data_IF_112676184492
#
_entry.id   IF_112676184492
#
_cell.length_a   1.000
_cell.length_b   1.000
_cell.length_c   1.000
_cell.angle_alpha   90.00
_cell.angle_beta   90.00
_cell.angle_gamma   90.00
#
_symmetry.space_group_name_H-M   'P 1'
#
loop_
_entity.id
_entity.type
_entity.pdbx_description
1 polymer ?
#
# COMPACT_ATOMS: atom_id res chain seq x y z
N UNK A 1 -11.24 64.62 21.79
CA UNK A 1 -10.53 63.18 22.23
C UNK A 1 -11.13 62.18 21.15
N UNK A 2 -10.05 61.54 20.84
CA UNK A 2 -9.79 60.50 20.16
C UNK A 2 -10.63 59.32 20.43
N UNK A 3 -11.23 58.05 19.73
CA UNK A 3 -11.48 56.78 19.51
C UNK A 3 -11.54 56.71 17.97
N UNK A 4 -10.57 55.73 17.95
CA UNK A 4 -10.78 54.38 16.75
C UNK A 4 -11.40 53.10 16.73
N UNK A 5 -11.90 52.76 16.28
CA UNK A 5 -12.12 51.47 16.07
C UNK A 5 -12.40 50.98 14.86
N UNK A 6 -11.88 50.32 13.57
CA UNK A 6 -11.38 49.23 13.06
C UNK A 6 -12.41 48.63 12.10
N UNK A 7 -11.72 48.84 11.12
CA UNK A 7 -12.53 48.29 9.39
C UNK A 7 -12.76 46.68 9.88
N UNK A 8 -13.29 45.71 9.66
CA UNK A 8 -13.21 44.41 8.31
C UNK A 8 -14.66 43.67 8.13
N UNK A 9 -15.36 44.01 6.87
CA UNK A 9 -16.31 43.53 6.73
C UNK A 9 -16.38 43.08 4.82
N UNK A 10 -15.36 42.23 4.71
CA UNK A 10 -14.81 41.79 3.55
C UNK A 10 -15.21 39.95 3.60
N UNK A 11 -15.87 40.18 2.28
CA UNK A 11 -16.28 38.56 1.44
C UNK A 11 -16.23 37.35 2.68
N UNK A 12 -17.33 37.25 2.79
CA UNK A 12 -17.87 35.64 3.10
C UNK A 12 -18.48 35.29 1.71
N UNK A 13 -19.44 35.98 0.86
CA UNK A 13 -19.97 34.99 -0.25
C UNK A 13 -19.15 34.99 -1.08
N UNK A 14 -18.63 36.11 -1.66
CA UNK A 14 -17.35 35.71 -2.39
C UNK A 14 -16.79 34.36 -2.54
N UNK A 15 -16.11 33.86 -1.48
CA UNK A 15 -15.16 32.31 -1.24
C UNK A 15 -15.98 31.30 -1.49
N UNK A 16 -17.60 31.25 -1.21
CA UNK A 16 -18.76 30.54 -0.99
C UNK A 16 -18.57 30.09 -2.39
N UNK A 17 -18.97 31.24 -3.01
CA UNK A 17 -19.18 31.44 -4.57
C UNK A 17 -18.20 30.76 -5.56
N UNK A 18 -17.08 30.89 -5.17
CA UNK A 18 -15.73 30.15 -5.64
C UNK A 18 -15.87 29.08 -5.94
N UNK A 19 -16.22 28.60 -4.50
CA UNK A 19 -15.80 27.12 -3.90
C UNK A 19 -16.63 26.65 -4.72
N UNK A 20 -17.97 26.89 -5.41
CA UNK A 20 -18.94 26.23 -5.87
C UNK A 20 -18.82 26.53 -7.16
N UNK A 21 -17.89 27.40 -7.94
CA UNK A 21 -17.70 27.20 -8.76
C UNK A 21 -16.44 26.30 -9.20
N UNK A 22 -15.48 25.96 -8.15
CA UNK A 22 -14.08 25.17 -8.38
C UNK A 22 -15.30 23.53 -8.69
N UNK A 23 -16.13 23.56 -7.86
CA UNK A 23 -16.61 22.05 -7.35
C UNK A 23 -17.33 21.82 -8.94
N UNK A 24 -17.93 22.52 -9.19
CA UNK A 24 -18.62 22.80 -10.70
C UNK A 24 -18.21 22.25 -11.83
N UNK A 25 -16.30 23.07 -11.63
CA UNK A 25 -15.75 22.91 -12.73
C UNK A 25 -15.08 21.44 -12.57
N UNK A 26 -14.70 21.03 -11.26
CA UNK A 26 -13.98 19.78 -11.24
C UNK A 26 -14.93 18.44 -11.27
N UNK A 27 -16.15 18.91 -10.90
CA UNK A 27 -17.33 17.72 -11.68
C UNK A 27 -17.56 17.79 -13.29
N UNK A 28 -17.27 18.54 -14.08
CA UNK A 28 -17.20 18.69 -15.55
C UNK A 28 -15.68 18.29 -15.64
N UNK A 29 -15.28 17.87 -15.38
CA UNK A 29 -13.83 17.77 -15.96
C UNK A 29 -13.75 16.02 -15.35
N UNK A 30 -14.40 15.56 -14.35
CA UNK A 30 -14.64 14.04 -13.92
C UNK A 30 -15.59 13.68 -15.23
N UNK A 31 -16.56 14.11 -15.30
CA UNK A 31 -17.55 13.47 -16.36
C UNK A 31 -17.21 13.54 -17.64
N UNK A 32 -16.17 14.45 -18.38
CA UNK A 32 -15.08 14.27 -19.01
C UNK A 32 -14.47 13.18 -19.68
N UNK A 33 -14.21 12.75 -18.00
CA UNK A 33 -12.85 11.89 -18.13
C UNK A 33 -13.59 10.26 -18.29
N UNK A 34 -14.42 10.02 -16.94
CA UNK A 34 -15.60 9.31 -17.60
C UNK A 34 -16.29 9.19 -19.18
N UNK A 35 -16.48 10.07 -19.58
CA UNK A 35 -17.12 10.34 -21.14
C UNK A 35 -15.71 9.96 -22.27
N UNK A 36 -14.46 10.34 -22.31
CA UNK A 36 -13.47 9.64 -22.52
C UNK A 36 -13.21 8.30 -22.75
N UNK A 37 -13.66 7.47 -21.60
CA UNK A 37 -13.75 5.72 -21.88
C UNK A 37 -14.73 5.04 -22.66
N UNK A 38 -15.32 5.86 -22.97
CA UNK A 38 -16.98 5.17 -23.80
C UNK A 38 -16.99 5.75 -25.12
N UNK A 39 -16.16 6.61 -25.86
CA UNK A 39 -16.33 7.24 -27.48
C UNK A 39 -14.97 6.47 -28.38
N UNK A 40 -15.05 5.53 -29.14
CA UNK A 40 -14.72 5.43 -30.38
C UNK A 40 -15.30 5.34 -31.26
N UNK A 41 -16.43 5.36 -31.86
CA UNK A 41 -17.14 5.67 -33.34
C UNK A 41 -16.42 6.64 -34.40
N UNK A 42 -15.60 6.36 -35.14
CA UNK A 42 -15.72 6.39 -36.39
C UNK A 42 -13.92 6.06 -37.23
N UNK A 43 -14.01 4.85 -37.84
CA UNK A 43 -13.37 4.87 -39.09
C UNK A 43 -11.84 5.31 -38.77
N UNK A 44 -10.74 4.77 -37.93
CA UNK A 44 -9.48 3.96 -38.35
C UNK A 44 -9.30 2.87 -37.17
N UNK A 45 -8.69 1.76 -37.95
CA UNK A 45 -8.44 0.49 -37.61
C UNK A 45 -7.20 1.31 -36.15
N UNK A 46 -7.68 0.91 -34.93
CA UNK A 46 -6.89 0.89 -33.69
C UNK A 46 -6.96 -0.13 -33.85
N UNK A 47 -5.90 -0.56 -33.61
CA UNK A 47 -5.12 -2.12 -33.05
C UNK A 47 -5.86 -2.03 -31.79
N UNK A 48 -6.84 -3.24 -31.48
CA UNK A 48 -7.67 -3.61 -30.06
C UNK A 48 -6.37 -3.68 -29.11
N UNK A 49 -6.60 -2.90 -28.11
CA UNK A 49 -5.61 -2.66 -26.90
C UNK A 49 -6.49 -4.13 -26.02
N UNK A 50 -5.50 -5.20 -26.09
CA UNK A 50 -5.52 -6.26 -25.17
C UNK A 50 -6.10 -6.09 -23.55
N UNK A 51 -7.24 -6.21 -23.49
CA UNK A 51 -7.43 -6.06 -21.58
C UNK A 51 -6.71 -6.94 -20.85
N UNK A 52 -5.46 -6.65 -20.37
CA UNK A 52 -5.15 -7.57 -19.09
C UNK A 52 -5.52 -7.57 -17.93
N UNK A 53 -5.40 -8.77 -17.54
CA UNK A 53 -6.00 -9.11 -15.72
C UNK A 53 -4.61 -9.85 -15.26
N UNK A 54 -4.30 -8.99 -13.75
CA UNK A 54 -3.50 -9.61 -13.19
C UNK A 54 -3.60 -10.16 -11.22
N UNK A 55 -3.65 -11.62 -11.42
CA UNK A 55 -4.02 -11.93 -10.34
C UNK A 55 -2.60 -11.64 -9.18
N UNK A 56 -2.91 -11.26 -7.79
CA UNK A 56 -1.73 -11.08 -6.85
C UNK A 56 -2.10 -12.03 -5.72
N UNK A 57 -1.02 -12.38 -5.16
CA UNK A 57 -1.31 -12.91 -3.32
C UNK A 57 -1.73 -11.87 -2.37
N UNK A 58 -2.15 -12.53 -1.58
CA UNK A 58 -2.59 -11.94 -0.23
C UNK A 58 -1.72 -10.96 0.00
N UNK A 59 -0.56 -10.25 -0.14
CA UNK A 59 0.48 -9.47 -0.29
C UNK A 59 0.91 -8.34 -0.97
N UNK A 60 0.16 -8.26 -2.89
CA UNK A 60 0.50 -7.93 -3.86
C UNK A 60 1.48 -8.05 -4.73
N UNK A 61 1.90 -9.70 -4.56
CA UNK A 61 3.08 -9.78 -5.51
C UNK A 61 1.83 -10.63 -6.51
N UNK A 62 2.70 -10.28 -8.02
CA UNK A 62 2.11 -11.04 -8.73
C UNK A 62 1.87 -12.09 -9.27
N UNK A 63 0.85 -13.12 -9.14
CA UNK A 63 1.13 -14.38 -9.47
C UNK A 63 1.50 -15.14 -11.13
N UNK A 64 -0.02 -14.13 -11.52
CA UNK A 64 -0.54 -14.83 -13.09
C UNK A 64 -0.29 -13.56 -13.40
N UNK A 65 -0.56 -13.38 -15.04
CA UNK A 65 -1.00 -12.55 -16.23
C UNK A 65 -1.98 -13.54 -17.15
N UNK A 66 -2.51 -12.87 -17.09
CA UNK A 66 -3.70 -13.36 -17.77
C UNK A 66 -4.13 -12.62 -19.07
N UNK A 67 -4.03 -12.69 -20.61
CA UNK A 67 -4.61 -11.36 -21.49
C UNK A 67 -5.83 -12.35 -21.86
N UNK A 68 -6.94 -11.09 -21.87
CA UNK A 68 -8.21 -11.17 -22.28
C UNK A 68 -8.08 -11.16 -23.77
N UNK A 69 -8.13 -12.33 -24.58
CA UNK A 69 -8.45 -12.92 -25.73
C UNK A 69 -9.94 -12.09 -26.51
N UNK A 70 -10.27 -11.88 -27.18
CA UNK A 70 -11.70 -11.41 -27.35
C UNK A 70 -11.80 -12.27 -28.41
N UNK A 71 -12.97 -13.00 -28.50
CA UNK A 71 -13.74 -14.15 -29.06
C UNK A 71 -13.84 -13.55 -30.21
N UNK A 72 -12.87 -13.91 -31.68
CA UNK A 72 -13.53 -13.74 -32.63
C UNK A 72 -12.34 -14.13 -33.59
N UNK A 73 -11.75 -15.64 -33.11
CA UNK A 73 -11.92 -16.89 -33.84
C UNK A 73 -12.13 -18.02 -33.45
N UNK A 74 -13.18 -18.25 -34.19
CA UNK A 74 -14.20 -19.84 -33.78
C UNK A 74 -12.80 -21.23 -33.31
N UNK A 75 -12.61 -21.45 -32.41
CA UNK A 75 -11.40 -22.30 -32.61
C UNK A 75 -12.44 -24.03 -33.23
N UNK A 76 -11.72 -24.20 -34.46
CA UNK A 76 -11.78 -25.30 -35.15
C UNK A 76 -11.81 -26.41 -34.54
N UNK A 77 -12.93 -27.32 -33.66
CA UNK A 77 -13.00 -28.07 -32.86
C UNK A 77 -11.77 -29.29 -33.37
N UNK A 78 -10.66 -29.73 -33.13
CA UNK A 78 -10.40 -31.10 -33.53
C UNK A 78 -10.72 -32.02 -32.11
N UNK A 79 -11.38 -33.25 -32.21
CA UNK A 79 -11.19 -33.86 -31.06
C UNK A 79 -10.30 -34.77 -30.71
N UNK A 80 -10.08 -35.29 -30.03
CA UNK A 80 -8.65 -36.40 -29.79
C UNK A 80 -8.11 -35.46 -28.47
N UNK A 81 -8.16 -35.68 -27.16
CA UNK A 81 -7.31 -36.84 -26.43
C UNK A 81 -7.78 -36.69 -24.86
N UNK A 82 -9.27 -37.49 -24.46
CA UNK A 82 -9.34 -37.93 -23.18
C UNK A 82 -8.44 -39.16 -22.82
N UNK A 83 -7.21 -38.90 -21.84
CA UNK A 83 -6.56 -40.05 -21.17
C UNK A 83 -6.49 -39.69 -20.08
N UNK A 84 -7.37 -40.44 -19.51
CA UNK A 84 -7.70 -41.21 -18.15
C UNK A 84 -6.09 -40.15 -17.37
N UNK A 85 -6.32 -40.06 -15.92
CA UNK A 85 -5.27 -39.70 -15.20
C UNK A 85 -6.18 -40.59 -13.85
N UNK A 86 -5.54 -41.66 -13.31
CA UNK A 86 -5.98 -42.52 -11.96
C UNK A 86 -5.85 -42.00 -10.92
N UNK A 87 -6.47 -42.03 -10.19
CA UNK A 87 -6.40 -42.04 -8.71
C UNK A 87 -4.88 -42.45 -7.89
N UNK A 88 -4.10 -41.67 -7.41
CA UNK A 88 -3.03 -42.25 -6.67
C UNK A 88 -2.87 -40.70 -5.66
N UNK A 89 -3.03 -40.26 -4.82
CA UNK A 89 -2.86 -39.53 -3.44
C UNK A 89 -3.15 -40.08 -2.34
N UNK A 90 -2.99 -40.66 -1.56
CA UNK A 90 -3.10 -40.99 -0.34
C UNK A 90 -1.68 -40.70 0.93
N UNK A 91 -2.05 -40.14 1.94
CA UNK A 91 -1.51 -39.25 2.87
C UNK A 91 -0.37 -38.18 2.46
N UNK A 92 -0.66 -37.18 3.45
CA UNK A 92 -0.31 -36.83 4.53
C UNK A 92 -1.18 -36.33 5.24
N UNK A 93 -2.00 -36.17 5.79
CA UNK A 93 -2.30 -35.74 7.16
C UNK A 93 -1.61 -35.53 8.44
N UNK A 94 -0.65 -33.73 8.03
CA UNK A 94 -0.04 -33.64 9.06
C UNK A 94 -0.46 -33.85 10.69
N UNK A 95 -0.19 -34.51 11.52
CA UNK A 95 -1.41 -34.76 12.83
C UNK A 95 -0.42 -33.53 13.51
N UNK A 96 0.40 -32.69 13.22
CA UNK A 96 1.07 -31.35 14.20
C UNK A 96 -0.27 -30.76 14.84
N UNK A 97 -1.58 -30.30 13.79
CA UNK A 97 -2.53 -29.42 14.13
C UNK A 97 -3.25 -29.95 15.60
N UNK A 98 -2.58 -30.74 16.96
CA UNK A 98 -2.93 -30.91 18.01
C UNK A 98 -2.00 -30.74 19.20
N UNK A 99 -1.77 -29.37 19.85
CA UNK A 99 -0.92 -29.58 20.72
C UNK A 99 -1.81 -27.95 21.34
N UNK A 100 -2.91 -28.00 21.85
CA UNK A 100 -3.25 -26.98 22.25
C UNK A 100 -1.96 -26.57 23.51
N UNK A 101 -0.90 -26.11 23.18
CA UNK A 101 -0.65 -24.97 24.59
C UNK A 101 -1.25 -23.69 24.93
N UNK A 102 -1.23 -23.23 25.73
CA UNK A 102 -1.86 -22.30 26.04
C UNK A 102 -1.38 -20.92 24.80
N UNK A 103 -2.73 -20.68 23.98
CA UNK A 103 -1.85 -19.57 23.32
C UNK A 103 -2.53 -18.44 23.92
N UNK A 104 -1.20 -18.12 24.88
CA UNK A 104 -0.92 -16.65 25.06
C UNK A 104 -1.46 -16.04 23.66
N UNK A 105 -2.43 -15.39 23.50
CA UNK A 105 -2.67 -13.97 22.71
C UNK A 105 -1.95 -12.94 22.42
N UNK A 106 -0.89 -13.27 21.48
CA UNK A 106 -0.39 -11.59 21.80
C UNK A 106 -1.74 -11.11 21.52
N UNK A 107 -1.64 -9.65 21.73
CA UNK A 107 -2.12 -8.26 21.65
C UNK A 107 -1.79 -7.43 20.75
N UNK A 108 -0.57 -7.47 20.31
CA UNK A 108 -0.05 -5.80 19.46
C UNK A 108 -1.15 -5.13 18.75
N UNK A 109 -1.49 -3.83 19.43
CA UNK A 109 -2.13 -3.01 18.98
C UNK A 109 -1.21 -1.48 18.32
N UNK A 110 -1.61 -1.50 17.66
CA UNK A 110 -1.19 0.49 16.55
C UNK A 110 -1.89 1.87 17.28
N UNK A 111 -0.71 2.14 17.63
CA UNK A 111 -1.19 3.49 18.61
C UNK A 111 -2.00 5.14 17.60
N UNK A 112 -1.30 4.36 16.89
CA UNK A 112 -1.44 5.21 15.65
C UNK A 112 -2.64 5.00 14.46
N UNK A 113 -3.04 6.49 13.59
CA UNK A 113 -4.40 6.10 12.04
C UNK A 113 -3.12 5.32 11.44
N UNK A 114 -3.69 4.38 10.22
CA UNK A 114 -3.22 4.04 9.20
C UNK A 114 -2.43 5.02 8.34
N UNK A 115 -1.60 5.33 7.91
CA UNK A 115 -0.78 6.40 6.91
C UNK A 115 -2.10 6.50 5.62
N UNK A 116 -2.44 6.01 5.28
CA UNK A 116 -3.14 5.68 3.59
C UNK A 116 -4.33 6.78 4.05
N UNK A 117 -4.86 6.40 5.18
CA UNK A 117 -6.18 7.02 5.51
C UNK A 117 -5.99 8.74 5.70
N UNK A 118 -4.99 9.07 5.30
CA UNK A 118 -4.67 10.37 5.17
C UNK A 118 -3.87 10.92 3.89
N UNK A 119 -4.46 10.86 2.44
CA UNK A 119 -3.12 10.77 1.44
C UNK A 119 -2.67 12.30 1.46
N UNK A 120 -3.38 13.28 2.00
CA UNK A 120 -2.57 14.41 1.34
C UNK A 120 -1.17 14.37 2.61
N UNK A 121 -1.38 13.63 4.01
CA UNK A 121 -0.23 13.59 4.57
C UNK A 121 0.69 12.77 3.99
N UNK A 122 0.44 11.54 3.72
CA UNK A 122 1.46 10.69 2.81
C UNK A 122 1.75 11.61 1.60
N UNK A 123 1.11 12.12 0.15
CA UNK A 123 1.63 12.64 -0.79
C UNK A 123 3.09 14.20 -0.23
N UNK A 124 2.72 14.21 0.99
CA UNK A 124 3.60 15.86 1.68
C UNK A 124 4.34 14.89 2.34
N UNK A 125 4.51 13.56 2.81
CA UNK A 125 5.82 13.33 3.33
C UNK A 125 6.31 12.50 2.06
N UNK A 126 5.89 11.90 1.29
CA UNK A 126 6.80 11.09 0.27
C UNK A 126 7.30 12.20 -0.93
N UNK A 127 6.99 13.55 -0.99
CA UNK A 127 7.78 14.72 -1.53
C UNK A 127 8.69 15.00 -1.19
N UNK A 128 8.79 15.68 0.59
CA UNK A 128 9.67 15.72 1.45
C UNK A 128 10.62 15.04 1.77
N UNK A 129 10.38 13.50 1.99
CA UNK A 129 10.91 12.73 2.89
C UNK A 129 11.60 11.78 1.71
N UNK A 130 10.97 11.18 0.00
CA UNK A 130 11.26 10.78 -0.53
C UNK A 130 10.61 9.11 -0.07
N UNK A 131 10.13 8.76 1.08
CA UNK A 131 10.06 7.66 1.40
C UNK A 131 8.83 7.99 2.49
N UNK A 132 7.81 7.09 2.40
CA UNK A 132 6.83 6.85 3.52
C UNK A 132 5.61 5.29 3.64
N UNK A 133 5.95 5.58 5.03
CA UNK A 133 5.05 3.89 4.81
C UNK A 133 3.25 4.28 4.66
N UNK A 134 2.56 3.51 3.75
CA UNK A 134 1.14 3.28 3.43
C UNK A 134 0.70 2.78 4.11
N UNK A 135 0.82 1.34 4.83
CA UNK A 135 -0.15 0.78 5.17
C UNK A 135 0.86 -0.62 6.07
N UNK A 136 0.44 -0.56 7.69
CA UNK A 136 0.85 -1.58 8.40
C UNK A 136 -0.25 -2.73 9.28
N UNK A 137 0.03 -4.17 9.01
CA UNK A 137 -0.78 -5.27 9.33
C UNK A 137 -0.39 -5.96 10.92
N UNK A 138 -0.54 -6.39 11.78
CA UNK A 138 -0.11 -6.96 12.88
C UNK A 138 -1.14 -8.47 12.59
N UNK A 139 -0.21 -9.51 12.59
CA UNK A 139 -0.97 -10.97 12.85
C UNK A 139 -0.47 -11.57 13.63
N UNK A 140 -0.83 -11.42 15.07
CA UNK A 140 -0.86 -11.48 16.04
C UNK A 140 -0.91 -12.84 16.46
N UNK A 141 -1.75 -13.82 15.73
CA UNK A 141 -1.48 -15.53 15.93
C UNK A 141 -0.55 -16.04 15.68
N UNK A 142 0.77 -15.42 14.49
CA UNK A 142 1.57 -16.20 14.47
C UNK A 142 3.29 -14.92 14.59
N UNK A 143 2.76 -13.61 15.37
CA UNK A 143 3.96 -12.79 16.08
C UNK A 143 4.30 -12.30 14.99
N UNK A 144 3.57 -11.82 13.36
CA UNK A 144 4.10 -10.75 12.37
C UNK A 144 3.96 -9.50 12.19
N UNK A 145 4.50 -8.56 11.93
CA UNK A 145 4.32 -7.42 11.57
C UNK A 145 4.60 -7.24 9.74
N UNK A 146 3.82 -6.63 9.40
CA UNK A 146 3.89 -6.72 7.78
C UNK A 146 3.58 -5.32 7.37
N UNK A 147 3.32 -4.69 5.98
CA UNK A 147 3.02 -3.83 5.58
C UNK A 147 3.32 -3.84 4.26
N UNK A 148 3.47 -2.29 3.64
CA UNK A 148 3.80 -1.24 2.38
C UNK A 148 4.40 -0.08 2.71
N UNK A 149 5.56 0.15 1.98
CA UNK A 149 6.54 1.69 1.98
C UNK A 149 5.94 2.27 0.86
N UNK A 150 5.53 3.46 0.27
CA UNK A 150 6.14 3.98 -0.99
C UNK A 150 7.11 5.29 -1.14
N UNK A 151 7.94 4.76 -2.03
CA UNK A 151 9.09 5.37 -2.61
C UNK A 151 8.84 6.74 -3.85
N UNK A 152 9.21 7.60 -3.11
CA UNK A 152 9.34 8.53 -4.74
C UNK A 152 10.52 8.78 -5.89
N UNK A 153 10.41 8.06 -6.98
CA UNK A 153 11.50 7.99 -8.05
C UNK A 153 12.03 9.11 -8.10
N UNK A 154 13.60 9.47 -8.74
CA UNK A 154 14.33 8.18 -9.27
C UNK A 154 15.15 7.17 -8.21
N UNK A 155 15.11 6.64 -7.25
CA UNK A 155 14.98 5.81 -6.26
C UNK A 155 15.32 4.30 -6.93
N UNK A 156 15.81 4.52 -8.28
CA UNK A 156 16.19 3.10 -8.72
C UNK A 156 17.35 2.90 -7.54
N UNK A 157 17.33 1.64 -7.10
CA UNK A 157 19.05 0.90 -6.55
C UNK A 157 18.92 1.18 -5.09
N UNK A 158 17.26 2.01 -4.69
CA UNK A 158 17.30 2.32 -2.92
C UNK A 158 17.13 1.12 -2.41
N UNK A 159 17.54 1.23 -1.42
CA UNK A 159 18.09 0.21 0.17
C UNK A 159 16.70 0.93 0.54
N UNK A 160 15.22 -0.19 0.78
CA UNK A 160 14.46 0.39 1.30
C UNK A 160 14.27 -0.97 3.11
N UNK A 161 14.31 0.20 4.21
CA UNK A 161 14.42 -1.25 5.08
C UNK A 161 13.13 -0.58 5.97
N UNK A 162 12.87 -1.29 7.13
CA UNK A 162 11.90 -0.71 8.38
C UNK A 162 12.83 -1.08 9.22
N UNK A 163 13.17 -0.26 10.23
CA UNK A 163 14.47 -0.21 11.54
C UNK A 163 13.12 -0.20 12.75
N UNK A 164 13.32 -1.43 13.79
CA UNK A 164 12.65 -1.43 14.51
C UNK A 164 13.68 -1.48 15.97
N UNK A 165 13.03 -1.33 17.05
CA UNK A 165 13.14 -1.31 18.76
C UNK A 165 12.11 -1.62 19.53
N UNK A 166 12.47 -2.64 20.33
CA UNK A 166 11.82 -2.65 21.58
C UNK A 166 12.05 -2.25 22.83
N UNK A 167 13.19 -1.19 23.08
CA UNK A 167 13.68 -0.69 24.25
C UNK A 167 14.27 0.35 24.31
N UNK A 168 13.19 1.55 23.33
CA UNK A 168 13.31 2.88 23.45
C UNK A 168 15.10 2.98 22.81
N UNK A 169 15.09 2.52 21.95
CA UNK A 169 16.65 2.67 20.65
C UNK A 169 17.60 2.40 21.23
N UNK A 170 17.65 1.88 22.60
CA UNK A 170 19.15 1.36 22.65
C UNK A 170 20.03 0.48 21.75
N UNK A 171 18.56 -0.31 20.96
CA UNK A 171 19.64 -0.93 20.29
C UNK A 171 18.21 -1.14 19.19
N UNK A 172 18.55 -1.82 17.92
CA UNK A 172 18.17 -1.69 16.85
C UNK A 172 17.84 -2.62 15.76
N UNK A 173 17.06 -3.38 15.54
CA UNK A 173 17.09 -4.27 13.62
C UNK A 173 16.03 -3.81 13.10
N UNK A 174 17.39 -4.05 11.55
CA UNK A 174 16.59 -3.57 10.12
C UNK A 174 16.38 -4.51 9.88
N UNK A 175 15.12 -4.52 8.63
CA UNK A 175 13.86 -5.44 8.30
C UNK A 175 14.35 -4.78 6.86
N UNK A 176 14.78 -5.62 5.62
CA UNK A 176 14.97 -5.19 4.37
C UNK A 176 13.30 -5.34 3.80
N UNK A 177 12.58 -4.25 2.95
CA UNK A 177 11.54 -4.11 1.75
C UNK A 177 12.13 -4.45 0.63
N UNK A 178 11.18 -5.10 0.35
CA UNK A 178 11.23 -5.72 -1.34
C UNK A 178 10.49 -5.18 -2.17
N UNK A 179 10.85 -4.67 -3.68
CA UNK A 179 9.44 -4.01 -4.16
C UNK A 179 8.93 -5.01 -4.85
N UNK A 180 7.37 -4.60 -4.51
CA UNK A 180 6.15 -5.03 -4.69
C UNK A 180 5.55 -4.67 -6.16
N UNK A 181 5.94 -3.39 -6.42
CA UNK A 181 5.33 -3.01 -7.91
C UNK A 181 6.13 -1.47 -8.10
N UNK A 182 5.88 -1.61 -9.70
CA UNK A 182 6.49 -0.10 -10.02
C UNK A 182 4.82 0.63 -10.28
N UNK A 183 4.86 1.94 -9.40
CA UNK A 183 3.58 2.51 -9.93
C UNK A 183 4.10 3.38 -10.88
N UNK A 184 2.29 4.10 -11.62
CA UNK A 184 2.57 4.78 -12.58
C UNK A 184 2.50 6.46 -12.14
N UNK A 185 3.05 6.54 -11.25
CA UNK A 185 2.92 8.38 -10.85
C UNK A 185 4.17 8.50 -10.44
N UNK A 186 5.48 8.35 -10.78
CA UNK A 186 6.96 7.89 -10.03
C UNK A 186 6.75 7.51 -9.04
N UNK A 187 6.23 6.52 -8.20
CA UNK A 187 6.21 6.26 -7.21
C UNK A 187 5.83 4.57 -7.15
N UNK A 188 7.14 3.67 -6.42
CA UNK A 188 7.28 2.21 -6.41
C UNK A 188 6.50 2.00 -4.72
N UNK A 189 5.99 0.97 -4.82
CA UNK A 189 5.63 0.05 -3.79
C UNK A 189 6.60 -0.66 -3.11
N UNK A 190 6.94 -0.45 -2.18
CA UNK A 190 7.95 -1.96 -1.18
C UNK A 190 6.96 -2.48 -0.45
N UNK A 191 7.46 -3.72 -0.12
CA UNK A 191 6.94 -4.59 0.91
C UNK A 191 7.79 -5.13 1.89
N UNK A 192 7.42 -4.46 3.08
CA UNK A 192 8.21 -5.68 4.18
C UNK A 192 6.92 -6.61 4.76
N UNK A 193 8.04 -7.72 5.93
CA UNK A 193 7.53 -8.55 6.38
C UNK A 193 8.47 -8.77 7.44
N UNK A 194 8.26 -8.88 9.01
CA UNK A 194 9.02 -9.60 9.65
C UNK A 194 8.28 -10.09 11.64
N UNK A 195 9.43 -10.90 11.74
CA UNK A 195 8.75 -11.36 13.21
C UNK A 195 8.78 -10.46 14.39
N UNK A 196 8.03 -9.99 15.35
CA UNK A 196 7.54 -9.25 16.38
C UNK A 196 7.79 -9.94 17.67
N UNK A 197 8.48 -9.74 18.47
CA UNK A 197 8.67 -10.81 19.75
C UNK A 197 6.90 -10.84 20.49
N UNK A 198 6.87 -11.95 21.23
CA UNK A 198 5.76 -12.17 21.63
C UNK A 198 5.54 -11.60 22.43
N UNK A 199 3.90 -10.88 22.86
CA UNK A 199 3.31 -9.91 24.29
C UNK A 199 4.19 -10.90 25.70
N UNK A 200 4.94 -10.48 26.12
CA UNK A 200 5.36 -11.26 27.14
C UNK A 200 5.70 -9.85 28.35
N UNK A 201 6.16 -9.66 29.58
CA UNK A 201 6.09 -9.05 30.83
C UNK A 201 7.48 -7.62 30.44
N UNK A 202 8.35 -8.40 29.27
CA UNK A 202 9.64 -7.85 28.84
C UNK A 202 9.47 -6.54 27.64
N UNK A 203 8.17 -7.44 26.87
CA UNK A 203 7.97 -6.06 25.60
C UNK A 203 6.70 -5.61 25.40
N UNK A 204 6.23 -4.39 26.59
CA UNK A 204 4.90 -3.65 25.91
C UNK A 204 5.29 -2.65 25.34
N UNK A 205 5.94 -2.41 24.17
CA UNK A 205 6.24 -1.90 23.29
C UNK A 205 7.25 -1.81 21.99
N UNK A 206 7.17 -1.41 20.80
CA UNK A 206 7.27 -2.08 19.85
C UNK A 206 7.49 -0.30 19.29
N UNK A 207 8.67 0.33 18.66
CA UNK A 207 8.64 1.65 18.07
C UNK A 207 9.56 0.91 16.84
N UNK A 208 9.10 1.50 15.33
CA UNK A 208 9.68 1.83 13.79
C UNK A 208 9.65 2.77 13.41
N UNK A 209 10.49 2.61 12.39
CA UNK A 209 10.73 3.94 11.44
C UNK A 209 11.00 3.54 10.21
N UNK A 210 10.50 4.37 8.70
CA UNK A 210 10.76 3.56 7.63
C UNK A 210 12.29 4.09 7.00
N UNK A 211 13.53 3.60 6.54
CA UNK A 211 14.20 4.16 6.51
C UNK A 211 14.58 3.85 4.39
N UNK A 212 14.85 4.68 4.13
CA UNK A 212 15.84 5.06 2.62
C UNK A 212 16.91 5.26 1.70
N UNK A 213 17.97 4.08 2.14
CA UNK A 213 19.29 4.49 1.32
C UNK A 213 19.30 4.65 0.10
N UNK A 214 19.57 5.84 -0.21
CA UNK A 214 19.71 6.38 -2.01
C UNK A 214 21.25 6.53 -2.05
N UNK A 215 22.02 6.05 -2.55
CA UNK A 215 23.54 6.56 -2.38
C UNK A 215 24.14 6.41 -1.27
N UNK A 216 24.37 7.76 -1.05
CA UNK A 216 24.99 7.99 0.05
C UNK A 216 24.30 8.75 0.89
N UNK A 217 22.82 9.23 0.64
CA UNK A 217 21.69 9.86 1.28
C UNK A 217 20.81 8.98 1.98
N UNK A 218 20.50 9.61 3.11
CA UNK A 218 19.67 8.65 4.15
C UNK A 218 18.19 9.38 4.32
N UNK A 219 17.19 8.40 3.93
CA UNK A 219 15.67 9.61 4.20
C UNK A 219 15.04 8.73 5.34
N UNK A 220 13.89 9.68 5.79
CA UNK A 220 13.05 8.88 6.86
C UNK A 220 11.97 9.19 7.10
N UNK A 221 11.22 7.95 7.09
CA UNK A 221 9.91 8.21 7.31
C UNK A 221 10.01 7.70 9.39
N UNK A 222 10.27 8.71 9.97
CA UNK A 222 9.79 8.62 11.78
C UNK A 222 8.57 8.87 12.06
N UNK A 223 7.62 9.05 11.15
CA UNK A 223 6.15 9.88 11.51
C UNK A 223 6.50 10.88 12.43
N UNK A 224 6.88 11.80 11.97
CA UNK A 224 6.96 13.25 12.90
C UNK A 224 7.65 13.24 14.02
N UNK A 225 9.39 12.63 13.79
CA UNK A 225 10.12 11.90 15.24
C UNK A 225 8.70 11.55 16.60
N UNK A 226 7.90 10.76 16.06
CA UNK A 226 6.72 10.12 17.07
C UNK A 226 7.33 8.69 16.90
N UNK A 227 7.60 8.49 15.89
CA UNK A 227 7.67 6.89 15.56
C UNK A 227 6.41 6.39 15.19
N UNK A 228 6.51 4.99 14.50
CA UNK A 228 5.12 4.22 14.75
C UNK A 228 5.33 3.32 15.94
N UNK A 229 4.16 2.83 16.61
CA UNK A 229 4.37 2.11 17.80
C UNK A 229 3.15 1.23 17.93
N UNK A 230 3.44 -0.11 18.38
CA UNK A 230 2.67 -1.08 18.85
C UNK A 230 3.12 -0.96 20.23
N UNK A 231 1.54 -1.34 21.00
CA UNK A 231 1.32 -1.47 22.29
C UNK A 231 0.98 -3.15 22.77
N UNK A 232 1.19 -3.38 23.39
CA UNK A 232 0.70 -5.02 23.92
C UNK A 232 0.10 -5.03 25.10
#
# INVERSE_FOLDING_TARGET
>A
MDELQLSDGINNETSENSLKNLKKELLEILDKELEQECKDERGEKKKRKTKKVSFLDEFGFQIAEVFVIPSSTEPVQSADDEKHLNEESSAILDPFFNTQLPKQKSSWMFTFQQPMHNVGKLKKRLQCQKVALESVTVRNDIQRLYGTVKIQRPCTDAQVFIRCTDNNWLNFKDHNAVLLNRGNDMVDTYFFDFKIPPNDINYKQIQFCVGCKLFDQLFWDDNDQRYYKLLA
#
